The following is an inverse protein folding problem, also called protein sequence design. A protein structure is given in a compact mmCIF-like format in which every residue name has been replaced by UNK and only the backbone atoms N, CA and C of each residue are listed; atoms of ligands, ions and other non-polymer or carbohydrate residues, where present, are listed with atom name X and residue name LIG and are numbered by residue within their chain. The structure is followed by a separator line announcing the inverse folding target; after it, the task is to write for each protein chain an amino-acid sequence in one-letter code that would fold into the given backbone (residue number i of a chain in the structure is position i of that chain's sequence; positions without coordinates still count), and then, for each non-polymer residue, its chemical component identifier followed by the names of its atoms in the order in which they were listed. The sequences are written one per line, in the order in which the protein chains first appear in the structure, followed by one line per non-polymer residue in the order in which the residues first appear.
data_IF_097910008283
#
_entry.id   IF_097910008283
#
_cell.length_a   1.000
_cell.length_b   1.000
_cell.length_c   1.000
_cell.angle_alpha   90.00
_cell.angle_beta   90.00
_cell.angle_gamma   90.00
#
_symmetry.space_group_name_H-M   'P 1'
#
loop_
_entity.id
_entity.type
_entity.pdbx_description
1 polymer ?
#
# COMPACT_ATOMS: atom_id res chain seq x y z
N UNK A 1 69.79 -12.88 -70.60
CA UNK A 1 70.40 -11.73 -70.03
C UNK A 1 69.24 -10.87 -69.99
N UNK A 2 68.85 -10.24 -68.79
CA UNK A 2 67.67 -9.36 -68.92
C UNK A 2 65.98 -9.63 -68.25
N UNK A 3 66.03 -9.16 -66.87
CA UNK A 3 65.19 -9.29 -66.44
C UNK A 3 63.66 -8.24 -66.68
N UNK A 4 62.75 -8.77 -66.97
CA UNK A 4 61.39 -7.48 -66.45
C UNK A 4 60.76 -8.19 -65.55
N UNK A 5 60.68 -7.48 -64.47
CA UNK A 5 59.46 -7.28 -63.67
C UNK A 5 57.99 -7.46 -63.77
N UNK A 6 56.73 -8.17 -63.45
CA UNK A 6 55.69 -7.18 -62.66
C UNK A 6 55.07 -7.38 -61.42
N UNK A 7 55.10 -6.83 -60.68
CA UNK A 7 54.46 -7.14 -58.99
C UNK A 7 52.58 -7.63 -59.40
N UNK A 8 52.27 -8.48 -58.82
CA UNK A 8 51.19 -8.09 -58.10
C UNK A 8 51.01 -7.36 -57.23
N UNK A 9 50.09 -6.30 -57.34
CA UNK A 9 49.69 -5.39 -55.80
C UNK A 9 48.42 -6.03 -55.55
N UNK A 10 48.37 -6.74 -54.26
CA UNK A 10 47.18 -7.20 -53.74
C UNK A 10 47.14 -5.52 -52.12
N UNK A 11 45.63 -5.51 -52.34
CA UNK A 11 45.21 -4.67 -51.75
C UNK A 11 45.27 -3.95 -50.32
N UNK A 12 46.43 -3.48 -49.86
CA UNK A 12 46.25 -2.79 -49.11
C UNK A 12 45.58 -1.85 -48.18
N UNK A 13 44.20 -1.80 -48.73
CA UNK A 13 43.77 -0.29 -48.61
C UNK A 13 42.47 -0.69 -47.89
N UNK A 14 42.02 -2.08 -47.83
CA UNK A 14 40.39 -2.32 -47.71
C UNK A 14 40.36 -2.82 -45.76
N UNK A 15 41.42 -3.09 -45.32
CA UNK A 15 41.43 -3.42 -43.69
C UNK A 15 41.50 -1.71 -43.29
N UNK A 16 42.30 -0.49 -43.75
CA UNK A 16 42.14 0.28 -43.17
C UNK A 16 40.81 1.72 -42.86
N UNK A 17 40.28 1.17 -43.81
CA UNK A 17 39.26 1.72 -44.05
C UNK A 17 37.71 0.90 -43.06
N UNK A 18 37.97 -0.35 -42.94
CA UNK A 18 37.35 -1.17 -41.89
C UNK A 18 37.88 -0.73 -40.25
N UNK A 19 38.79 -0.37 -40.29
CA UNK A 19 39.66 -0.10 -38.83
C UNK A 19 38.65 1.23 -38.38
N UNK A 20 38.63 2.56 -39.17
CA UNK A 20 38.16 3.45 -39.11
C UNK A 20 37.04 3.79 -39.00
N UNK A 21 35.66 3.11 -40.43
CA UNK A 21 34.85 2.52 -39.88
C UNK A 21 34.27 2.00 -38.58
N UNK A 22 34.99 1.18 -38.14
CA UNK A 22 34.31 0.68 -36.65
C UNK A 22 35.27 1.90 -35.84
N UNK A 23 35.85 2.42 -35.71
CA UNK A 23 36.52 3.88 -34.84
C UNK A 23 35.38 4.86 -34.71
N UNK A 24 35.09 5.47 -36.09
CA UNK A 24 33.84 6.02 -36.12
C UNK A 24 32.71 5.30 -35.74
N UNK A 25 31.56 4.24 -35.74
CA UNK A 25 31.10 3.90 -35.78
C UNK A 25 30.59 3.62 -34.05
N UNK A 26 31.89 3.42 -33.44
CA UNK A 26 32.25 3.21 -31.92
C UNK A 26 31.93 4.38 -31.26
N UNK A 27 32.38 5.16 -31.80
CA UNK A 27 32.69 7.25 -31.20
C UNK A 27 31.10 7.30 -31.19
N UNK A 28 30.69 7.05 -32.45
CA UNK A 28 29.30 7.62 -32.75
C UNK A 28 28.10 6.85 -31.87
N UNK A 29 28.29 5.68 -31.07
CA UNK A 29 27.57 4.91 -30.15
C UNK A 29 27.78 5.80 -29.22
N UNK A 30 29.39 5.78 -28.71
CA UNK A 30 29.30 6.37 -27.36
C UNK A 30 28.74 7.51 -27.08
N UNK A 31 28.95 8.47 -28.37
CA UNK A 31 28.47 9.82 -28.11
C UNK A 31 26.72 9.58 -28.01
N UNK A 32 26.45 9.24 -28.71
CA UNK A 32 24.94 8.80 -29.19
C UNK A 32 24.23 8.27 -27.31
N UNK A 33 24.99 7.53 -26.81
CA UNK A 33 25.18 6.87 -25.57
C UNK A 33 25.23 8.27 -24.64
N UNK A 34 25.97 8.89 -24.30
CA UNK A 34 26.20 10.04 -23.79
C UNK A 34 25.22 11.13 -23.92
N UNK A 35 24.30 11.42 -25.31
CA UNK A 35 23.59 12.29 -25.19
C UNK A 35 22.55 11.25 -24.99
N UNK A 36 21.92 10.06 -24.78
CA UNK A 36 21.06 9.62 -24.24
C UNK A 36 20.93 9.83 -22.71
N UNK A 37 22.40 9.44 -22.17
CA UNK A 37 22.41 9.60 -20.46
C UNK A 37 21.76 10.79 -20.62
N UNK A 38 22.62 12.50 -21.10
CA UNK A 38 22.73 13.72 -20.66
C UNK A 38 21.31 13.87 -20.96
N UNK A 39 20.46 13.73 -22.03
CA UNK A 39 19.07 13.59 -22.10
C UNK A 39 17.74 13.54 -20.64
N UNK A 40 18.12 12.27 -20.58
CA UNK A 40 17.46 11.24 -19.48
C UNK A 40 18.25 12.38 -18.00
N UNK A 41 19.07 12.49 -17.87
CA UNK A 41 19.81 13.55 -16.74
C UNK A 41 19.17 14.77 -16.96
N UNK A 42 18.76 15.45 -17.55
CA UNK A 42 18.48 16.88 -17.64
C UNK A 42 16.84 16.63 -17.92
N UNK A 43 16.06 15.49 -18.25
CA UNK A 43 14.57 15.17 -18.22
C UNK A 43 14.63 15.12 -16.69
N UNK A 44 15.16 14.78 -15.68
CA UNK A 44 15.14 13.89 -14.72
C UNK A 44 15.23 15.59 -14.01
N UNK A 45 16.00 16.36 -14.23
CA UNK A 45 16.57 17.66 -13.59
C UNK A 45 15.16 18.50 -13.95
N UNK A 46 14.89 18.71 -14.95
CA UNK A 46 13.88 19.54 -15.41
C UNK A 46 12.73 19.28 -15.00
N UNK A 47 12.50 17.90 -14.77
CA UNK A 47 10.90 17.47 -14.16
C UNK A 47 10.88 18.12 -12.31
N UNK A 48 12.10 17.71 -11.74
CA UNK A 48 12.32 18.25 -10.74
C UNK A 48 12.02 19.41 -10.37
N UNK A 49 12.20 20.51 -11.00
CA UNK A 49 12.25 22.16 -11.29
C UNK A 49 10.95 22.62 -11.60
N UNK A 50 10.19 21.65 -12.52
CA UNK A 50 8.58 21.81 -13.02
C UNK A 50 7.78 21.71 -11.95
N UNK A 51 7.88 20.33 -11.88
CA UNK A 51 7.27 19.83 -10.85
C UNK A 51 7.84 19.49 -8.80
N UNK A 52 7.78 20.68 -8.35
CA UNK A 52 8.92 20.49 -6.96
C UNK A 52 8.17 19.53 -5.78
N UNK A 53 7.01 18.63 -6.41
CA UNK A 53 6.89 17.71 -5.73
C UNK A 53 6.63 16.42 -6.59
N UNK A 54 7.84 16.29 -7.31
CA UNK A 54 7.67 15.10 -8.26
C UNK A 54 8.99 14.25 -7.60
N UNK A 55 8.87 12.62 -7.31
CA UNK A 55 10.01 11.76 -7.47
C UNK A 55 10.38 11.61 -8.71
N UNK A 56 11.90 11.87 -8.13
CA UNK A 56 12.64 11.47 -9.94
C UNK A 56 13.28 9.36 -10.07
N UNK A 57 12.35 8.72 -9.16
CA UNK A 57 12.98 7.59 -9.00
C UNK A 57 13.13 6.10 -10.39
N UNK A 58 13.37 6.62 -11.29
CA UNK A 58 13.62 6.29 -12.27
C UNK A 58 12.02 5.89 -13.66
N UNK A 59 12.42 5.07 -14.87
CA UNK A 59 11.50 4.58 -15.39
C UNK A 59 10.68 3.42 -15.25
N UNK A 60 11.24 2.64 -14.56
CA UNK A 60 10.37 1.34 -14.19
C UNK A 60 9.61 1.63 -12.74
N UNK A 61 8.71 2.61 -12.64
CA UNK A 61 7.72 2.26 -11.31
C UNK A 61 7.44 1.11 -10.53
N UNK A 62 7.59 0.94 -9.61
CA UNK A 62 7.26 -0.51 -9.04
C UNK A 62 5.03 0.19 -8.87
N UNK A 63 4.75 -0.33 -9.12
CA UNK A 63 2.93 -0.55 -9.05
C UNK A 63 2.38 -1.17 -7.59
N UNK A 64 1.74 -0.42 -6.56
CA UNK A 64 1.20 -1.11 -5.51
C UNK A 64 0.05 -2.49 -6.13
N UNK A 65 0.19 -3.80 -5.53
CA UNK A 65 -0.95 -4.24 -6.14
C UNK A 65 -1.97 -4.60 -4.97
N UNK A 66 -3.21 -4.71 -4.98
CA UNK A 66 -4.02 -5.58 -4.23
C UNK A 66 -4.70 -6.69 -4.58
N UNK A 67 -4.47 -7.99 -4.02
CA UNK A 67 -5.04 -9.13 -4.15
C UNK A 67 -5.75 -9.31 -3.18
N UNK A 68 -6.87 -9.75 -3.09
CA UNK A 68 -8.02 -11.05 -1.56
C UNK A 68 -7.87 -12.18 -2.39
N UNK A 69 -8.06 -13.41 -1.13
CA UNK A 69 -8.35 -14.55 -1.44
C UNK A 69 -9.14 -14.83 -0.62
N UNK A 70 -9.64 -15.74 -0.52
CA UNK A 70 -10.61 -16.58 0.41
C UNK A 70 -10.00 -18.06 0.70
N UNK A 71 -8.99 -17.73 1.91
CA UNK A 71 -8.64 -19.17 2.47
C UNK A 71 -9.08 -19.97 2.97
N UNK A 72 -8.96 -21.36 2.85
CA UNK A 72 -9.65 -22.28 3.76
C UNK A 72 -8.30 -23.22 4.67
N UNK A 73 -8.70 -22.99 5.86
CA UNK A 73 -7.64 -23.04 6.94
C UNK A 73 -8.12 -25.06 6.96
N UNK A 74 -9.52 -24.80 6.77
CA UNK A 74 -9.67 -26.78 7.43
C UNK A 74 -9.20 -27.56 6.69
N UNK A 75 -8.65 -27.07 5.50
CA UNK A 75 -7.64 -28.02 4.29
C UNK A 75 -6.10 -27.64 5.18
N UNK A 76 -5.85 -26.95 5.35
CA UNK A 76 -4.14 -27.20 6.26
C UNK A 76 -4.46 -28.16 7.07
N UNK A 77 -3.14 -29.14 6.82
CA UNK A 77 -2.43 -30.27 7.23
C UNK A 77 -1.41 -29.83 8.51
N UNK A 78 -0.64 -28.57 8.44
CA UNK A 78 0.64 -27.88 8.78
C UNK A 78 0.37 -27.28 10.31
N UNK A 79 0.98 -28.33 11.33
CA UNK A 79 0.82 -28.21 12.97
C UNK A 79 1.44 -26.81 13.29
N UNK A 80 2.00 -25.94 12.50
CA UNK A 80 2.44 -24.34 12.45
C UNK A 80 0.82 -24.08 12.59
N UNK A 81 -0.08 -24.03 12.02
CA UNK A 81 -0.97 -23.44 11.41
C UNK A 81 -2.33 -23.94 12.13
N UNK A 82 -1.79 -24.85 13.55
CA UNK A 82 -3.15 -25.46 14.20
C UNK A 82 -4.72 -24.53 14.79
N UNK A 83 -3.78 -23.33 15.17
CA UNK A 83 -4.54 -22.20 15.85
C UNK A 83 -5.56 -21.75 14.76
N UNK A 84 -5.33 -21.16 13.49
CA UNK A 84 -5.63 -20.81 12.78
C UNK A 84 -6.76 -21.72 12.07
N UNK A 85 -6.19 -23.02 12.50
CA UNK A 85 -7.23 -24.31 11.45
C UNK A 85 -8.52 -24.83 13.07
N UNK A 86 -8.04 -23.99 14.12
CA UNK A 86 -9.43 -24.28 14.82
C UNK A 86 -10.11 -22.84 15.12
N UNK A 87 -9.52 -22.03 15.06
CA UNK A 87 -10.35 -20.35 14.60
C UNK A 87 -10.74 -20.28 13.67
N UNK A 88 -10.45 -20.76 12.30
CA UNK A 88 -10.89 -19.79 11.39
C UNK A 88 -11.63 -21.26 10.50
N UNK A 89 -11.25 -22.77 10.75
CA UNK A 89 -11.51 -23.80 9.81
C UNK A 89 -12.83 -24.15 9.75
N UNK A 90 -13.41 -24.20 8.25
CA UNK A 90 -15.10 -24.32 8.08
C UNK A 90 -15.80 -22.77 8.16
N UNK A 91 -15.27 -21.96 8.54
CA UNK A 91 -15.39 -20.45 7.79
C UNK A 91 -14.38 -19.61 6.67
N UNK A 92 -15.09 -18.87 6.49
CA UNK A 92 -14.62 -17.82 5.51
C UNK A 92 -13.40 -17.22 6.05
N UNK A 93 -12.22 -17.17 5.42
CA UNK A 93 -11.24 -16.12 5.93
C UNK A 93 -10.49 -15.28 4.40
N UNK A 94 -10.95 -13.95 3.99
CA UNK A 94 -10.18 -13.39 3.09
C UNK A 94 -9.04 -12.81 3.49
N UNK A 95 -7.93 -13.06 2.50
CA UNK A 95 -6.62 -12.91 3.46
C UNK A 95 -6.63 -11.09 2.03
N UNK A 96 -5.39 -10.56 2.69
CA UNK A 96 -5.38 -9.24 1.45
C UNK A 96 -3.53 -9.35 1.47
N UNK A 97 -3.01 -9.23 0.08
CA UNK A 97 -1.77 -9.22 -0.06
C UNK A 97 -1.82 -7.88 -0.78
N UNK A 98 -0.65 -7.09 -0.42
CA UNK A 98 -0.39 -6.03 -0.72
C UNK A 98 1.60 -6.01 -1.17
N UNK A 99 1.39 -5.87 -2.22
CA UNK A 99 2.75 -6.29 -3.34
C UNK A 99 3.04 -5.21 -4.02
N UNK A 100 4.45 -4.84 -4.34
CA UNK A 100 5.08 -4.42 -5.28
C UNK A 100 6.12 -4.94 -6.05
N UNK A 101 5.71 -5.69 -7.46
CA UNK A 101 6.86 -6.32 -8.28
C UNK A 101 7.67 -5.48 -8.83
N UNK A 102 8.99 -5.57 -8.83
CA UNK A 102 9.97 -5.12 -9.21
C UNK A 102 9.69 -5.43 -11.10
N UNK A 103 9.02 -6.39 -11.73
CA UNK A 103 9.05 -6.66 -12.67
C UNK A 103 7.12 -7.28 -12.90
N UNK A 104 6.57 -6.91 -14.35
CA UNK A 104 4.87 -6.89 -14.43
C UNK A 104 4.09 -8.97 -14.35
N UNK A 105 4.90 -9.35 -14.30
CA UNK A 105 4.95 -10.63 -14.46
C UNK A 105 4.58 -11.89 -13.44
N UNK A 106 4.95 -11.04 -12.71
CA UNK A 106 4.98 -12.93 -11.52
C UNK A 106 3.44 -13.44 -10.73
N UNK A 107 3.04 -14.75 -11.41
CA UNK A 107 1.79 -15.36 -10.93
C UNK A 107 2.25 -15.43 -9.23
N UNK A 108 1.06 -15.48 -8.56
CA UNK A 108 0.84 -15.60 -7.42
C UNK A 108 -0.32 -16.75 -6.99
N UNK A 109 0.16 -17.55 -5.78
CA UNK A 109 -1.07 -18.21 -4.86
C UNK A 109 -0.75 -18.28 -3.60
N UNK A 110 -2.02 -19.17 -2.54
CA UNK A 110 -1.81 -18.87 -1.13
C UNK A 110 -1.23 -20.11 -0.94
N UNK A 111 -0.24 -20.58 -0.54
CA UNK A 111 -0.09 -22.14 0.31
C UNK A 111 0.39 -21.53 2.11
N UNK A 112 -0.63 -22.16 2.40
CA UNK A 112 -0.82 -22.28 3.93
C UNK A 112 -0.78 -21.00 4.80
N UNK A 113 -2.02 -19.81 3.98
CA UNK A 113 -2.16 -18.68 4.33
C UNK A 113 -0.81 -17.68 4.15
N UNK A 114 -0.11 -18.34 3.49
CA UNK A 114 1.00 -17.03 2.84
C UNK A 114 0.61 -16.50 0.84
N UNK A 115 1.17 -15.57 0.74
CA UNK A 115 1.23 -15.93 -0.40
C UNK A 115 2.90 -16.12 -0.80
N UNK A 116 2.84 -16.61 -1.72
CA UNK A 116 4.18 -17.20 -2.49
C UNK A 116 4.31 -17.12 -4.15
N UNK A 117 5.15 -16.90 -4.93
CA UNK A 117 5.20 -16.92 -6.21
C UNK A 117 4.94 -18.43 -6.91
N UNK A 118 4.23 -18.30 -7.32
CA UNK A 118 3.64 -19.42 -8.24
C UNK A 118 5.01 -19.95 -9.45
N UNK A 119 5.89 -18.98 -9.48
CA UNK A 119 6.93 -19.80 -9.86
C UNK A 119 8.18 -19.48 -9.30
N UNK A 120 8.79 -20.96 -9.30
CA UNK A 120 10.17 -20.94 -8.24
C UNK A 120 11.30 -19.94 -8.70
N UNK A 121 12.07 -19.56 -7.45
CA UNK A 121 13.06 -18.72 -7.90
C UNK A 121 12.82 -17.02 -8.12
N UNK A 122 11.56 -16.56 -8.16
CA UNK A 122 10.73 -14.89 -8.38
C UNK A 122 10.70 -15.02 -6.13
N UNK A 123 11.09 -13.63 -6.14
CA UNK A 123 11.10 -12.74 -4.85
C UNK A 123 9.98 -11.71 -4.89
N UNK A 124 9.19 -11.45 -3.88
CA UNK A 124 8.87 -9.87 -4.23
C UNK A 124 9.16 -8.88 -3.02
N UNK A 125 9.22 -8.24 -4.06
CA UNK A 125 9.88 -6.60 -2.86
C UNK A 125 8.70 -6.07 -2.04
N UNK A 126 8.72 -5.71 -1.38
CA UNK A 126 7.39 -5.25 -0.15
C UNK A 126 6.57 -6.58 -0.16
N UNK A 127 6.51 -7.43 -0.06
CA UNK A 127 4.94 -7.66 0.39
C UNK A 127 4.48 -7.88 1.67
N UNK A 128 3.38 -7.61 1.86
CA UNK A 128 2.68 -7.76 3.20
C UNK A 128 1.42 -8.54 3.22
N UNK A 129 1.00 -9.56 3.94
CA UNK A 129 -0.28 -10.53 3.59
C UNK A 129 -0.77 -9.80 4.97
N UNK A 130 -1.95 -9.55 4.65
CA UNK A 130 -3.07 -9.20 6.38
C UNK A 130 -4.41 -9.53 6.01
N UNK A 131 -4.64 -10.32 7.32
CA UNK A 131 -6.27 -10.48 7.44
C UNK A 131 -7.09 -8.91 6.79
N UNK A 132 -8.68 -9.65 5.68
CA UNK A 132 -9.24 -8.49 5.75
C UNK A 132 -9.11 -7.51 7.14
N UNK A 133 -9.66 -8.02 7.85
CA UNK A 133 -9.61 -6.60 9.07
C UNK A 133 -8.43 -6.10 9.60
N UNK A 134 -7.12 -6.71 9.32
CA UNK A 134 -6.10 -5.54 9.19
C UNK A 134 -5.60 -4.65 8.43
N UNK A 135 -6.00 -5.27 7.15
CA UNK A 135 -6.41 -4.36 5.93
C UNK A 135 -7.15 -3.29 6.53
N UNK A 136 -8.50 -3.75 6.67
CA UNK A 136 -9.18 -2.00 7.09
C UNK A 136 -8.95 -1.29 8.14
N UNK A 137 -8.24 -1.92 9.28
CA UNK A 137 -7.55 -1.14 10.35
C UNK A 137 -6.46 -0.27 9.36
N UNK A 138 -5.63 -0.51 8.79
CA UNK A 138 -4.93 0.06 7.98
C UNK A 138 -5.84 1.13 7.09
N UNK A 139 -6.67 0.73 5.93
CA UNK A 139 -6.81 1.27 4.95
C UNK A 139 -7.95 2.93 5.38
N UNK A 140 -8.01 2.53 6.67
CA UNK A 140 -8.95 3.54 7.42
C UNK A 140 -7.36 4.84 7.48
N UNK A 141 -6.59 4.93 7.38
CA UNK A 141 -5.36 5.87 7.69
C UNK A 141 -4.88 6.75 5.92
N UNK A 142 -6.16 5.76 4.79
CA UNK A 142 -5.55 6.05 3.74
C UNK A 142 -6.93 6.74 2.72
N UNK A 143 -6.67 8.01 2.72
CA UNK A 143 -7.87 8.38 1.13
C UNK A 143 -6.96 8.20 0.18
N UNK A 144 -7.96 7.21 -1.07
CA UNK A 144 -7.76 6.94 -2.05
C UNK A 144 -7.92 8.44 -3.09
N UNK A 145 -7.30 9.00 -4.02
CA UNK A 145 -7.23 9.80 -5.25
C UNK A 145 -8.31 9.45 -5.95
N UNK A 146 -9.48 10.35 -5.43
CA UNK A 146 -10.99 10.39 -6.02
C UNK A 146 -10.93 11.29 -7.19
N UNK A 147 -11.90 11.78 -8.00
CA UNK A 147 -12.75 12.38 -9.01
C UNK A 147 -13.89 12.80 -9.04
N UNK A 148 -14.25 13.41 -9.93
CA UNK A 148 -16.18 13.47 -9.55
C UNK A 148 -16.24 13.12 -10.98
N UNK A 149 -17.37 12.04 -10.93
CA UNK A 149 -17.59 11.62 -12.93
C UNK A 149 -19.26 11.38 -12.78
N UNK A 150 -19.99 12.51 -13.17
CA UNK A 150 -21.40 12.10 -13.55
C UNK A 150 -22.04 12.33 -12.12
N UNK A 151 -21.31 13.25 -11.03
CA UNK A 151 -22.05 13.52 -9.58
C UNK A 151 -21.49 12.68 -8.78
N UNK A 152 -20.29 11.62 -9.25
CA UNK A 152 -19.97 10.59 -8.07
C UNK A 152 -18.59 10.96 -7.67
N UNK A 153 -17.97 10.48 -6.84
CA UNK A 153 -16.70 10.36 -6.82
C UNK A 153 -16.41 9.10 -7.38
N UNK A 154 -14.93 9.09 -8.01
CA UNK A 154 -14.58 7.64 -8.77
C UNK A 154 -13.07 7.85 -8.30
N UNK A 155 -12.63 6.31 -7.70
CA UNK A 155 -11.32 5.86 -7.38
C UNK A 155 -10.73 6.73 -8.96
N UNK A 156 -9.41 7.39 -8.23
CA UNK A 156 -8.09 7.67 -9.25
C UNK A 156 -7.31 6.14 -9.64
N UNK A 157 -7.24 5.15 -10.78
CA UNK A 157 -6.77 3.74 -10.68
C UNK A 157 -5.53 3.76 -10.02
N UNK A 158 -5.40 3.85 -8.94
CA UNK A 158 -4.04 3.09 -7.98
C UNK A 158 -4.80 2.91 -6.30
N UNK A 159 -3.85 2.35 -6.32
CA UNK A 159 -3.07 1.11 -6.91
C UNK A 159 -3.28 0.48 -8.04
N UNK A 160 -2.03 -0.14 -9.09
CA UNK A 160 -2.92 -0.79 -10.46
C UNK A 160 -3.17 -2.49 -9.41
N UNK A 161 -4.39 -2.93 -9.73
CA UNK A 161 -4.90 -3.68 -9.87
C UNK A 161 -3.77 -5.04 -10.15
N UNK A 162 -4.14 -6.31 -9.66
CA UNK A 162 -3.62 -7.08 -10.66
C UNK A 162 -4.30 -7.38 -11.85
N UNK A 163 -4.50 -6.22 -12.33
CA UNK A 163 -4.98 -6.86 -14.01
C UNK A 163 -4.84 -7.26 -14.41
N UNK A 164 -4.02 -8.75 -14.55
CA UNK A 164 -3.54 -9.85 -15.17
C UNK A 164 -5.24 -10.95 -15.71
N UNK A 165 -6.42 -9.69 -15.11
CA UNK A 165 -7.74 -10.41 -15.54
C UNK A 165 -9.02 -9.15 -15.51
N UNK A 166 -8.64 -8.49 -15.70
CA UNK A 166 -10.21 -7.37 -16.43
C UNK A 166 -10.01 -7.86 -18.19
N UNK A 167 -10.60 -8.48 -18.28
CA UNK A 167 -11.28 -9.16 -19.60
C UNK A 167 -12.72 -7.96 -20.10
N UNK A 168 -12.03 -6.72 -21.32
CA UNK A 168 -13.02 -6.27 -21.96
C UNK A 168 -13.63 -7.23 -22.77
N UNK A 169 -14.87 -7.14 -22.69
CA UNK A 169 -16.05 -7.39 -23.62
C UNK A 169 -16.55 -6.83 -24.32
N UNK A 170 -16.02 -6.87 -25.79
CA UNK A 170 -16.18 -6.15 -26.98
C UNK A 170 -17.55 -6.05 -26.93
N UNK A 171 -19.01 -5.17 -26.99
CA UNK A 171 -20.17 -5.36 -27.21
C UNK A 171 -20.91 -5.35 -26.08
N UNK A 172 -20.51 -5.26 -24.91
CA UNK A 172 -21.65 -5.09 -23.84
C UNK A 172 -21.42 -3.50 -23.58
N UNK A 173 -22.19 -3.14 -22.91
CA UNK A 173 -22.41 -1.85 -22.30
C UNK A 173 -21.85 -2.12 -20.64
N UNK A 174 -20.90 -1.51 -20.18
CA UNK A 174 -19.96 -1.76 -19.30
C UNK A 174 -18.84 -3.37 -19.55
N UNK A 175 -19.02 -3.36 -20.65
CA UNK A 175 -18.18 -5.11 -20.84
C UNK A 175 -16.90 -5.30 -20.00
N UNK A 176 -16.61 -5.08 -18.78
CA UNK A 176 -15.31 -5.65 -17.94
C UNK A 176 -15.71 -6.43 -17.13
N UNK A 177 -15.19 -7.73 -17.61
CA UNK A 177 -15.37 -9.37 -16.68
C UNK A 177 -14.28 -8.82 -15.83
N UNK A 178 -14.53 -9.17 -14.58
CA UNK A 178 -13.50 -9.68 -13.67
C UNK A 178 -13.44 -10.89 -13.48
N UNK A 179 -11.96 -11.29 -12.94
CA UNK A 179 -12.49 -12.48 -12.86
C UNK A 179 -12.82 -12.84 -11.02
N UNK A 180 -13.19 -14.05 -10.66
CA UNK A 180 -13.64 -14.29 -8.86
C UNK A 180 -12.71 -13.58 -7.81
N UNK A 181 -11.46 -13.59 -8.41
CA UNK A 181 -10.41 -13.33 -7.13
C UNK A 181 -10.33 -11.59 -7.06
N UNK A 182 -10.80 -11.07 -8.33
CA UNK A 182 -10.86 -9.68 -8.45
C UNK A 182 -12.13 -9.46 -7.91
N UNK A 183 -13.39 -9.99 -7.95
CA UNK A 183 -14.55 -9.93 -7.18
C UNK A 183 -14.09 -9.34 -5.82
N UNK A 184 -13.58 -10.31 -4.91
CA UNK A 184 -13.49 -10.36 -3.86
C UNK A 184 -12.52 -8.74 -3.25
N UNK A 185 -11.13 -8.89 -4.14
CA UNK A 185 -10.45 -7.74 -4.19
C UNK A 185 -11.50 -6.23 -4.11
N UNK A 186 -12.50 -5.89 -4.76
CA UNK A 186 -13.14 -4.85 -5.45
C UNK A 186 -14.09 -4.77 -3.91
N UNK A 187 -14.78 -6.24 -3.43
CA UNK A 187 -15.86 -5.75 -2.33
C UNK A 187 -14.75 -5.64 -0.90
N UNK A 188 -13.72 -6.03 -0.89
CA UNK A 188 -12.75 -5.45 -0.08
C UNK A 188 -12.38 -4.28 0.08
N UNK A 189 -12.01 -3.52 -0.94
CA UNK A 189 -11.77 -2.17 -1.12
C UNK A 189 -12.35 -1.39 -1.01
N UNK A 190 -14.36 -1.79 -1.75
CA UNK A 190 -15.14 -0.89 -1.42
C UNK A 190 -15.65 -1.24 -0.33
N UNK A 191 -15.36 -1.78 0.74
CA UNK A 191 -15.77 -1.84 2.39
C UNK A 191 -14.64 -0.72 2.95
N UNK A 192 -13.44 -1.39 2.31
CA UNK A 192 -12.53 0.56 2.92
C UNK A 192 -13.04 1.61 2.35
N UNK A 193 -13.36 2.04 1.05
CA UNK A 193 -13.41 2.80 0.56
C UNK A 193 -14.52 2.92 -0.63
N UNK A 194 -15.78 3.32 -0.54
CA UNK A 194 -17.29 3.21 -1.42
C UNK A 194 -16.77 4.19 -2.48
N UNK A 195 -15.70 4.64 -2.83
CA UNK A 195 -15.40 5.28 -4.09
C UNK A 195 -14.81 4.15 -5.41
N UNK A 196 -15.38 2.86 -4.90
CA UNK A 196 -14.70 1.61 -5.29
C UNK A 196 -16.22 1.06 -5.96
N UNK A 197 -17.15 1.14 -4.90
CA UNK A 197 -18.41 0.81 -5.40
C UNK A 197 -19.10 1.23 -7.09
N UNK A 198 -18.35 2.77 -7.38
CA UNK A 198 -18.51 3.03 -8.50
C UNK A 198 -18.02 2.48 -9.29
N UNK A 199 -18.90 2.33 -10.62
CA UNK A 199 -17.74 2.60 -12.08
C UNK A 199 -16.18 2.83 -12.46
N UNK A 200 -15.16 2.29 -12.38
CA UNK A 200 -13.64 2.75 -12.56
C UNK A 200 -13.83 3.02 -13.99
N UNK A 201 -13.05 4.17 -14.14
CA UNK A 201 -12.88 5.04 -15.54
C UNK A 201 -11.42 4.74 -15.82
N UNK A 202 -10.88 3.96 -16.62
CA UNK A 202 -9.17 3.75 -16.69
C UNK A 202 -8.77 4.35 -17.60
N UNK A 203 -9.67 5.85 -18.09
CA UNK A 203 -8.87 6.43 -19.31
C UNK A 203 -9.41 7.65 -18.59
N UNK A 204 -8.67 8.76 -18.66
CA UNK A 204 -8.99 9.98 -18.27
C UNK A 204 -7.86 11.17 -18.79
N UNK A 205 -8.17 12.58 -18.70
CA UNK A 205 -7.47 13.59 -19.18
C UNK A 205 -6.39 13.76 -18.21
N UNK A 206 -4.74 13.85 -18.44
CA UNK A 206 -3.48 13.88 -17.78
C UNK A 206 -4.14 14.93 -16.25
N UNK A 207 -4.86 16.40 -16.27
CA UNK A 207 -5.02 17.36 -15.53
C UNK A 207 -6.70 16.93 -14.53
N UNK A 208 -7.21 15.46 -14.82
CA UNK A 208 -8.31 14.81 -13.73
C UNK A 208 -7.22 14.20 -12.89
N UNK A 209 -5.56 13.79 -12.89
CA UNK A 209 -5.07 12.96 -12.34
C UNK A 209 -4.58 13.87 -11.20
N UNK A 210 -4.10 15.28 -11.92
CA UNK A 210 -3.54 16.23 -10.67
C UNK A 210 -4.10 16.65 -9.37
N UNK A 211 -5.36 16.47 -9.54
CA UNK A 211 -6.50 16.48 -8.67
C UNK A 211 -6.61 15.68 -7.64
N UNK A 212 -6.58 14.42 -8.32
CA UNK A 212 -7.25 13.03 -7.43
C UNK A 212 -5.67 12.51 -6.73
N UNK A 213 -5.19 13.13 -6.01
CA UNK A 213 -4.26 12.65 -4.77
C UNK A 213 -4.44 11.55 -3.79
N UNK A 214 -3.85 10.61 -3.62
CA UNK A 214 -4.04 9.47 -2.37
C UNK A 214 -3.27 10.04 -0.96
N UNK A 215 -3.84 10.32 -0.38
CA UNK A 215 -3.40 10.64 1.06
C UNK A 215 -2.97 9.34 2.22
N UNK A 216 -1.76 9.57 2.34
CA UNK A 216 -1.93 8.33 3.42
C UNK A 216 -1.55 9.33 4.87
N UNK A 217 -2.04 9.25 5.82
CA UNK A 217 -2.35 10.07 7.39
C UNK A 217 -1.71 9.48 8.28
N UNK A 218 -0.64 10.40 8.71
CA UNK A 218 0.12 9.78 9.67
C UNK A 218 0.17 10.24 11.17
N UNK A 219 0.73 9.64 12.11
CA UNK A 219 0.57 10.20 13.23
C UNK A 219 1.90 9.47 14.75
N UNK A 220 2.49 10.17 14.94
CA UNK A 220 3.66 9.75 15.97
C UNK A 220 2.69 9.24 17.05
N UNK A 221 3.63 8.10 18.00
CA UNK A 221 3.31 7.69 18.93
C UNK A 221 4.43 8.39 19.47
N UNK A 222 4.10 8.62 20.83
CA UNK A 222 4.90 9.24 21.98
C UNK A 222 5.00 7.45 22.80
N UNK A 223 6.19 7.24 23.39
CA UNK A 223 6.28 5.98 23.99
C UNK A 223 7.88 6.01 24.81
N UNK A 224 7.84 5.68 26.22
CA UNK A 224 8.46 5.70 27.17
C UNK A 224 9.87 5.16 27.25
N UNK A 225 10.20 3.79 26.03
CA UNK A 225 11.28 3.20 25.34
C UNK A 225 11.74 3.78 24.21
N UNK A 226 12.19 4.41 24.44
CA UNK A 226 12.62 5.56 22.73
C UNK A 226 12.58 4.89 21.85
N UNK A 227 11.60 4.63 21.41
CA UNK A 227 11.31 3.35 20.39
C UNK A 227 10.38 4.27 19.42
N UNK A 228 10.87 4.57 18.07
CA UNK A 228 9.95 5.65 16.83
C UNK A 228 8.95 4.93 16.41
N UNK A 229 7.73 5.18 16.92
CA UNK A 229 6.32 4.70 16.54
C UNK A 229 5.53 5.48 15.28
N UNK A 230 5.05 5.39 14.71
CA UNK A 230 4.20 5.83 13.37
C UNK A 230 2.84 4.90 13.39
N UNK A 231 1.34 5.42 13.24
CA UNK A 231 0.17 5.18 13.18
C UNK A 231 -0.43 5.76 11.92
N UNK A 232 -1.10 4.37 11.09
CA UNK A 232 -1.88 4.42 9.48
C UNK A 232 -2.97 4.17 10.08
N UNK A 233 -4.04 4.89 10.27
CA UNK A 233 -5.06 4.45 10.52
C UNK A 233 -5.54 4.17 12.24
N UNK A 234 -5.44 2.64 12.19
CA UNK A 234 -5.24 2.21 13.45
C UNK A 234 -4.08 1.09 13.58
N UNK A 235 -3.42 1.29 12.57
CA UNK A 235 -2.17 0.22 12.02
C UNK A 235 -0.93 0.88 12.72
N UNK A 236 -0.18 0.29 13.93
CA UNK A 236 1.18 0.92 14.44
C UNK A 236 1.90 0.27 13.89
N UNK A 237 3.38 1.19 13.49
CA UNK A 237 4.89 0.37 13.24
C UNK A 237 5.53 0.92 14.11
N UNK A 238 6.66 0.48 14.10
CA UNK A 238 7.90 0.44 14.49
C UNK A 238 9.19 0.61 13.84
N UNK A 239 9.74 1.91 14.15
CA UNK A 239 11.06 2.29 12.87
C UNK A 239 11.86 2.24 13.80
N UNK A 240 13.09 2.08 13.05
CA UNK A 240 12.95 1.57 11.12
C UNK A 240 12.69 -0.11 11.24
N UNK A 241 12.75 -0.47 12.02
CA UNK A 241 12.16 -2.73 11.65
C UNK A 241 11.54 -2.22 11.16
N UNK A 242 10.27 -2.00 10.98
CA UNK A 242 9.02 -2.24 10.34
C UNK A 242 9.41 -1.90 8.72
N UNK A 243 9.88 -1.01 8.38
CA UNK A 243 11.00 -0.68 6.84
C UNK A 243 11.70 -1.79 6.57
N UNK A 244 12.81 -1.60 7.60
CA UNK A 244 13.82 -3.04 7.18
C UNK A 244 13.21 -5.03 7.02
N UNK A 245 12.44 -5.05 7.65
CA UNK A 245 11.36 -5.98 7.75
C UNK A 245 10.67 -6.23 6.91
N UNK A 246 10.60 -5.23 5.61
CA UNK A 246 9.57 -4.65 4.61
C UNK A 246 8.38 -4.52 4.82
N UNK A 247 7.77 -4.99 6.09
CA UNK A 247 6.12 -4.64 6.86
C UNK A 247 5.58 -3.69 5.74
N UNK A 248 6.17 -2.39 5.55
CA UNK A 248 6.06 -1.18 5.10
C UNK A 248 6.55 -1.07 4.06
N UNK A 249 6.78 -1.89 3.14
CA UNK A 249 7.68 -1.76 2.00
C UNK A 249 6.51 -2.10 0.69
N UNK A 250 5.11 -2.08 0.67
CA UNK A 250 4.14 -2.09 -0.08
C UNK A 250 3.96 -0.58 -0.16
N UNK A 251 4.59 0.57 0.95
CA UNK A 251 4.10 1.83 0.50
C UNK A 251 5.05 2.22 -0.28
N UNK A 252 6.21 1.51 -0.80
CA UNK A 252 6.52 1.82 -2.43
C UNK A 252 6.12 1.95 -3.82
N UNK A 253 5.40 1.39 -3.53
CA UNK A 253 3.62 0.94 -4.73
C UNK A 253 3.31 2.17 -4.26
N UNK A 254 3.41 3.26 -3.41
CA UNK A 254 2.37 4.53 -3.85
C UNK A 254 3.74 5.68 -4.12
N UNK A 255 4.80 5.31 -4.06
CA UNK A 255 5.78 6.47 -4.26
C UNK A 255 5.42 6.73 -5.81
N UNK A 256 4.95 7.18 -6.42
CA UNK A 256 3.87 7.74 -7.55
C UNK A 256 3.87 9.57 -6.82
N UNK A 257 4.39 10.43 -7.79
CA UNK A 257 4.22 11.59 -7.51
C UNK A 257 2.26 12.09 -7.08
N UNK A 258 1.64 11.36 -7.43
CA UNK A 258 0.07 11.55 -7.01
C UNK A 258 -0.01 10.82 -5.29
N UNK A 259 0.52 10.36 -4.70
CA UNK A 259 1.02 10.51 -3.31
C UNK A 259 0.92 11.55 -2.16
N UNK A 260 0.49 11.93 -1.54
CA UNK A 260 0.97 12.88 0.06
C UNK A 260 1.28 11.88 1.42
N UNK A 261 2.09 11.88 1.71
CA UNK A 261 1.87 12.10 3.38
C UNK A 261 1.87 13.01 3.92
N UNK A 262 0.57 13.07 4.46
CA UNK A 262 0.18 14.05 5.45
C UNK A 262 0.94 13.69 6.97
N UNK A 263 1.06 14.17 7.19
CA UNK A 263 1.45 14.65 9.34
C UNK A 263 0.34 15.08 9.90
N UNK A 264 -0.82 14.43 10.86
CA UNK A 264 -1.61 14.74 11.49
C UNK A 264 -0.84 15.10 13.05
N UNK A 265 0.14 14.86 13.36
CA UNK A 265 0.53 15.38 14.66
C UNK A 265 1.21 14.43 15.20
N UNK A 266 1.64 14.56 16.41
CA UNK A 266 1.77 13.56 17.98
C UNK A 266 0.54 13.26 18.54
N UNK A 267 0.21 11.47 18.17
CA UNK A 267 -0.94 11.31 19.26
C UNK A 267 -0.71 10.52 20.66
N UNK A 268 -1.60 10.94 21.64
CA UNK A 268 -1.62 10.90 23.06
C UNK A 268 -2.81 9.70 23.37
N UNK A 269 -2.63 9.26 24.64
CA UNK A 269 -3.36 8.77 25.13
C UNK A 269 -3.27 8.65 26.38
N UNK A 270 -4.80 8.40 27.27
CA UNK A 270 -5.10 8.44 28.38
C UNK A 270 -5.68 7.07 28.91
N UNK A 271 -5.20 6.10 29.44
CA UNK A 271 -5.96 4.77 30.04
C UNK A 271 -6.58 5.10 31.08
N UNK A 272 -6.49 5.41 31.95
CA UNK A 272 -6.76 5.78 33.09
C UNK A 272 -8.18 6.42 32.74
N UNK A 273 -8.38 7.61 32.26
CA UNK A 273 -9.70 7.90 31.63
C UNK A 273 -10.55 7.62 30.16
N UNK A 274 -10.06 6.78 30.14
CA UNK A 274 -10.34 5.71 28.44
C UNK A 274 -10.56 6.75 27.38
N UNK A 275 -9.62 7.87 27.73
CA UNK A 275 -9.44 8.82 26.28
C UNK A 275 -8.13 9.03 25.70
N UNK A 276 -8.23 9.29 24.26
CA UNK A 276 -7.22 9.87 23.46
C UNK A 276 -7.21 10.96 22.72
N UNK A 277 -6.72 11.54 21.97
CA UNK A 277 -6.57 12.76 20.61
C UNK A 277 -7.39 12.76 19.92
N UNK A 278 -7.61 11.15 19.63
CA UNK A 278 -9.25 10.90 18.70
C UNK A 278 -10.47 11.22 19.30
N UNK A 279 -10.92 10.73 20.24
CA UNK A 279 -11.97 10.57 21.19
C UNK A 279 -11.67 12.08 21.43
N UNK A 280 -10.96 12.64 22.39
CA UNK A 280 -10.94 14.23 23.07
C UNK A 280 -11.68 15.12 22.01
N UNK A 281 -10.86 14.81 20.47
CA UNK A 281 -11.85 15.80 19.58
C UNK A 281 -13.07 15.52 19.01
N UNK A 282 -13.48 13.92 19.05
CA UNK A 282 -14.75 13.89 18.29
C UNK A 282 -15.84 14.17 19.40
N UNK A 283 -15.89 14.26 20.62
CA UNK A 283 -16.42 14.95 21.68
C UNK A 283 -16.58 16.45 21.61
N UNK A 284 -15.51 17.19 21.72
CA UNK A 284 -15.54 18.65 21.11
C UNK A 284 -16.07 18.58 20.29
N UNK A 285 -16.07 18.15 19.17
CA UNK A 285 -16.66 18.47 17.83
C UNK A 285 -17.90 17.98 17.53
N UNK A 286 -18.49 17.55 18.49
CA UNK A 286 -19.80 17.03 18.36
C UNK A 286 -20.11 15.56 17.72
N UNK A 287 -19.15 14.77 17.72
CA UNK A 287 -19.16 13.27 16.90
C UNK A 287 -19.17 12.31 18.59
N UNK A 288 -20.50 12.41 18.83
CA UNK A 288 -20.59 11.57 20.43
C UNK A 288 -20.66 10.43 20.07
N UNK A 289 -21.26 9.75 18.96
CA UNK A 289 -21.71 8.14 18.58
C UNK A 289 -19.88 7.77 18.16
N UNK A 290 -19.42 8.46 17.08
CA UNK A 290 -17.58 8.14 16.47
C UNK A 290 -16.85 8.35 18.06
N UNK A 291 -17.10 9.23 19.16
CA UNK A 291 -16.09 9.30 20.24
C UNK A 291 -16.57 8.03 20.97
N UNK A 292 -17.51 7.40 21.43
CA UNK A 292 -17.88 6.51 21.70
C UNK A 292 -17.77 4.67 21.27
N UNK A 293 -17.62 4.94 20.09
CA UNK A 293 -17.64 3.64 19.15
C UNK A 293 -16.09 3.90 19.34
N UNK A 294 -15.22 4.60 19.39
CA UNK A 294 -13.93 4.48 19.31
C UNK A 294 -13.11 4.49 20.60
N UNK A 295 -13.98 5.02 21.57
CA UNK A 295 -13.78 4.35 22.94
C UNK A 295 -13.81 3.19 23.22
N UNK A 296 -14.89 2.23 22.91
CA UNK A 296 -14.80 1.01 22.74
C UNK A 296 -14.15 0.03 22.17
N UNK A 297 -13.60 0.83 20.87
CA UNK A 297 -12.70 -0.01 20.09
C UNK A 297 -10.99 0.18 20.94
N UNK A 298 -10.75 1.28 21.46
CA UNK A 298 -9.01 1.71 22.14
C UNK A 298 -9.34 0.79 23.41
N UNK A 299 -10.44 0.68 24.18
CA UNK A 299 -10.56 0.78 25.50
C UNK A 299 -11.72 -0.52 25.82
N UNK A 300 -11.55 -1.63 25.44
CA UNK A 300 -12.76 -3.15 25.42
C UNK A 300 -12.92 -3.17 27.02
N UNK A 301 -14.16 -2.99 27.33
CA UNK A 301 -14.66 -3.60 28.83
C UNK A 301 -14.98 -4.63 29.04
N UNK A 302 -14.12 -5.51 28.37
CA UNK A 302 -13.66 -7.40 28.68
C UNK A 302 -14.23 -7.97 26.97
N UNK A 303 -14.67 -9.42 27.46
CA UNK A 303 -14.47 -10.33 26.50
C UNK A 303 -16.25 -10.63 26.03
N UNK A 304 -16.64 -10.73 24.75
CA UNK A 304 -18.16 -11.09 24.59
C UNK A 304 -17.68 -12.60 24.61
N UNK A 305 -19.19 -13.56 24.37
CA UNK A 305 -19.27 -15.28 24.76
C UNK A 305 -18.75 -15.60 23.69
N UNK A 306 -18.28 -15.08 22.62
CA UNK A 306 -17.94 -15.74 21.29
C UNK A 306 -16.45 -15.65 21.26
N UNK A 307 -15.38 -14.37 21.67
CA UNK A 307 -14.70 -13.67 22.21
C UNK A 307 -13.88 -15.30 22.93
N UNK A 308 -14.96 -15.32 24.12
CA UNK A 308 -14.52 -16.35 24.91
C UNK A 308 -14.11 -18.32 24.14
N UNK A 309 -15.22 -18.04 23.57
CA UNK A 309 -14.89 -19.23 22.71
C UNK A 309 -13.99 -19.63 21.87
N UNK A 310 -13.66 -18.48 21.14
CA UNK A 310 -12.69 -18.28 20.07
C UNK A 310 -11.18 -18.30 20.95
N UNK A 311 -10.70 -17.91 21.94
CA UNK A 311 -9.80 -18.20 23.45
C UNK A 311 -9.38 -19.59 23.57
N UNK A 312 -10.63 -20.40 24.20
CA UNK A 312 -10.91 -21.79 23.89
C UNK A 312 -10.24 -22.65 23.41
N UNK A 313 -10.84 -21.89 21.98
CA UNK A 313 -10.52 -22.65 20.30
C UNK A 313 -8.62 -22.59 20.68
N UNK A 314 -8.71 -21.51 20.63
CA UNK A 314 -7.13 -21.43 20.54
C UNK A 314 -6.27 -21.44 21.48
N UNK A 315 -6.44 -21.58 23.00
CA UNK A 315 -5.76 -22.18 23.98
C UNK A 315 -5.89 -24.16 23.59
N UNK A 316 -7.13 -24.25 22.98
CA UNK A 316 -7.43 -26.05 22.99
C UNK A 316 -6.33 -26.11 21.69
N UNK A 317 -5.94 -25.44 20.86
CA UNK A 317 -5.20 -25.60 19.74
C UNK A 317 -3.28 -25.42 20.44
N UNK A 318 -3.17 -25.13 21.36
CA UNK A 318 -1.61 -25.22 21.95
C UNK A 318 -1.11 -23.66 22.01
N UNK A 319 -1.93 -22.41 21.79
CA UNK A 319 -1.54 -21.12 21.92
C UNK A 319 -0.71 -21.19 23.33
N UNK A 320 0.20 -20.48 22.86
CA UNK A 320 1.38 -20.50 23.83
C UNK A 320 0.90 -18.44 24.11
N UNK A 321 0.31 -17.53 23.49
CA UNK A 321 0.30 -16.24 23.81
C UNK A 321 -0.24 -16.22 25.61
N UNK A 322 0.50 -14.86 25.80
CA UNK A 322 -0.26 -14.33 26.95
C UNK A 322 -1.63 -13.67 26.69
N UNK A 323 -2.21 -14.04 27.79
CA UNK A 323 -3.92 -13.80 28.05
C UNK A 323 -4.23 -12.91 27.50
N UNK A 324 -3.50 -11.45 27.44
CA UNK A 324 -3.55 -10.05 27.16
C UNK A 324 -3.85 -10.30 25.83
N UNK A 325 -2.62 -10.74 24.91
CA UNK A 325 -2.62 -10.94 23.52
C UNK A 325 -3.82 -12.05 23.03
N UNK A 326 -4.12 -12.94 23.68
CA UNK A 326 -5.05 -14.14 23.35
C UNK A 326 -6.71 -13.35 23.58
N UNK A 327 -6.78 -12.23 24.12
CA UNK A 327 -8.00 -11.03 23.80
C UNK A 327 -7.89 -10.56 23.24
N UNK A 328 -6.93 -9.78 22.86
CA UNK A 328 -6.64 -9.42 21.46
C UNK A 328 -6.76 -10.09 20.20
N UNK A 329 -6.40 -10.94 20.16
CA UNK A 329 -6.09 -12.04 19.33
C UNK A 329 -7.85 -12.57 18.85
N UNK A 330 -8.50 -12.67 20.21
CA UNK A 330 -9.91 -13.32 19.96
C UNK A 330 -10.83 -12.07 19.31
N UNK A 331 -10.47 -11.22 19.81
CA UNK A 331 -11.33 -9.53 18.90
C UNK A 331 -10.85 -9.60 17.95
N UNK A 332 -9.45 -10.02 17.10
CA UNK A 332 -9.46 -9.37 16.05
C UNK A 332 -9.99 -10.53 14.95
N UNK A 333 -9.94 -11.91 15.67
CA UNK A 333 -10.47 -13.02 15.13
C UNK A 333 -11.86 -13.00 14.39
N UNK A 334 -12.79 -12.15 15.77
CA UNK A 334 -14.32 -12.20 15.74
C UNK A 334 -14.74 -11.57 14.64
N UNK A 335 -13.48 -10.48 14.14
CA UNK A 335 -13.83 -9.47 13.12
C UNK A 335 -13.66 -9.71 12.21
N UNK A 336 -12.63 -10.67 11.92
CA UNK A 336 -12.13 -11.05 10.52
C UNK A 336 -13.14 -12.24 10.12
N UNK A 337 -13.57 -13.09 10.65
CA UNK A 337 -14.84 -14.04 10.45
C UNK A 337 -15.89 -13.18 9.93
N UNK A 338 -16.40 -12.18 10.72
CA UNK A 338 -17.14 -11.50 10.37
C UNK A 338 -17.22 -10.40 8.93
N UNK A 339 -16.03 -10.21 8.90
CA UNK A 339 -15.60 -9.06 8.06
C UNK A 339 -15.28 -9.92 6.97
N UNK A 340 -15.08 -11.20 6.42
CA UNK A 340 -14.48 -12.14 5.72
C UNK A 340 -16.01 -12.78 5.23
N UNK A 341 -16.68 -13.03 6.00
CA UNK A 341 -18.68 -13.60 5.71
C UNK A 341 -19.22 -12.59 4.91
N UNK A 342 -19.14 -11.05 5.72
CA UNK A 342 -19.47 -10.09 4.67
C UNK A 342 -19.02 -9.81 3.32
N UNK A 343 -17.79 -9.90 3.04
CA UNK A 343 -16.79 -9.54 1.37
C UNK A 343 -17.50 -10.89 1.22
N UNK A 344 -17.20 -11.98 1.08
CA UNK A 344 -17.73 -13.25 0.52
C UNK A 344 -19.45 -13.16 -0.08
N UNK A 345 -20.25 -13.27 1.26
CA UNK A 345 -21.86 -13.61 1.55
C UNK A 345 -22.48 -11.75 0.21
N UNK A 346 -21.81 -10.64 0.70
CA UNK A 346 -22.49 -9.60 0.29
C UNK A 346 -23.03 -9.08 1.31
N UNK A 347 -22.96 -9.70 2.95
CA UNK A 347 -23.70 -9.45 4.41
C UNK A 347 -23.21 -8.25 4.83
N UNK A 348 -24.11 -7.63 5.76
CA UNK A 348 -23.15 -6.33 6.36
C UNK A 348 -22.24 -6.80 7.50
N UNK A 349 -21.22 -6.27 7.42
CA UNK A 349 -20.44 -6.06 8.44
C UNK A 349 -19.71 -4.78 9.46
N UNK A 350 -21.14 -4.22 9.48
CA UNK A 350 -20.94 -2.71 10.15
C UNK A 350 -20.72 -2.53 11.55
N UNK A 351 -20.88 -3.35 12.21
CA UNK A 351 -20.43 -3.23 13.77
C UNK A 351 -19.04 -3.85 13.90
N UNK A 352 -18.48 -4.89 12.88
CA UNK A 352 -17.16 -5.26 12.97
C UNK A 352 -15.82 -4.60 12.31
N UNK A 353 -16.51 -3.21 11.29
CA UNK A 353 -15.65 -2.39 10.97
C UNK A 353 -14.93 -1.41 11.88
N UNK A 354 -14.16 -1.11 11.78
CA UNK A 354 -13.01 -0.05 12.27
C UNK A 354 -13.47 1.22 12.42
N UNK A 355 -13.82 2.03 13.72
CA UNK A 355 -14.92 2.88 13.54
C UNK A 355 -14.20 4.22 12.57
N UNK A 356 -13.14 4.43 12.73
CA UNK A 356 -12.79 5.57 11.30
C UNK A 356 -12.95 5.03 10.31
N UNK A 357 -13.59 3.70 9.78
CA UNK A 357 -14.38 3.69 8.44
C UNK A 357 -16.09 4.13 8.74
N UNK A 358 -15.88 3.60 9.40
CA UNK A 358 -17.71 3.84 10.04
C UNK A 358 -18.42 5.14 9.74
N UNK A 359 -17.12 6.03 10.77
CA UNK A 359 -17.42 7.55 11.14
C UNK A 359 -16.46 8.30 10.27
N UNK A 360 -16.79 8.15 8.70
CA UNK A 360 -15.77 8.54 8.10
C UNK A 360 -16.25 10.11 8.38
N UNK A 361 -16.75 10.96 8.19
CA UNK A 361 -17.21 12.31 8.55
C UNK A 361 -16.45 12.81 9.56
N UNK A 362 -16.63 12.14 10.71
CA UNK A 362 -15.73 12.61 12.02
C UNK A 362 -14.44 12.38 11.78
N UNK A 363 -14.22 11.34 10.76
CA UNK A 363 -12.39 11.45 10.62
C UNK A 363 -12.38 12.63 9.62
N UNK A 364 -12.51 12.23 9.14
CA UNK A 364 -12.11 13.64 8.02
C UNK A 364 -11.63 15.37 8.75
N UNK A 365 -13.05 15.30 9.50
CA UNK A 365 -13.34 16.54 10.01
C UNK A 365 -11.76 16.56 11.19
N UNK A 366 -11.15 15.32 11.75
CA UNK A 366 -10.50 15.52 12.92
C UNK A 366 -9.01 15.58 11.44
N UNK A 367 -9.35 14.54 10.94
CA UNK A 367 -7.66 15.34 9.51
C UNK A 367 -7.44 16.27 9.59
N UNK A 368 -8.86 16.92 8.71
CA UNK A 368 -8.77 18.60 8.50
C UNK A 368 -8.38 19.38 9.53
N UNK A 369 -9.29 19.31 11.10
CA UNK A 369 -8.66 19.88 11.97
C UNK A 369 -6.88 19.92 12.16
N UNK A 370 -6.52 18.62 12.37
CA UNK A 370 -5.36 18.36 12.41
C UNK A 370 -4.10 19.06 11.38
N UNK A 371 -4.48 19.09 10.29
CA UNK A 371 -4.18 19.72 9.22
C UNK A 371 -4.01 21.36 9.12
N UNK A 372 -4.89 21.71 9.77
CA UNK A 372 -5.16 23.24 9.94
C UNK A 372 -4.40 23.57 10.77
N UNK A 373 -4.35 22.77 11.96
CA UNK A 373 -3.46 23.61 13.70
C UNK A 373 -2.45 22.76 13.15
N UNK A 374 -1.74 22.40 12.48
CA UNK A 374 -0.64 21.74 12.26
C UNK A 374 0.42 22.50 11.31
N UNK A 375 -0.34 23.82 10.58
CA UNK A 375 0.41 24.88 10.34
C UNK A 375 1.77 25.94 11.52
N UNK A 376 2.50 24.77 11.73
CA UNK A 376 3.77 25.12 12.82
C UNK A 376 4.41 24.08 13.67
N UNK A 377 3.61 22.76 12.85
CA UNK A 377 4.13 21.39 13.83
C UNK A 377 4.97 20.50 12.63
N UNK A 378 5.96 20.51 13.24
CA UNK A 378 7.02 20.27 12.58
C UNK A 378 7.14 18.95 12.70
N UNK A 379 7.35 18.25 11.68
CA UNK A 379 7.61 16.24 11.62
C UNK A 379 8.72 16.30 12.32
N UNK A 380 9.24 15.22 12.96
CA UNK A 380 10.17 14.69 14.03
C UNK A 380 11.41 14.28 12.39
N UNK A 381 12.38 14.80 12.56
CA UNK A 381 13.67 14.29 12.17
C UNK A 381 13.74 13.32 11.26
N UNK A 382 13.36 11.97 12.71
CA UNK A 382 13.84 10.92 12.45
C UNK A 382 12.42 10.35 11.34
N UNK A 383 11.38 10.66 11.35
CA UNK A 383 10.67 10.72 10.17
C UNK A 383 11.11 10.38 8.45
N UNK A 384 12.12 11.57 8.56
CA UNK A 384 12.44 11.49 6.83
C UNK A 384 13.58 10.70 6.83
N UNK A 385 14.56 9.87 7.59
CA UNK A 385 15.59 9.41 7.69
C UNK A 385 14.92 7.64 8.09
N UNK A 386 14.03 7.40 8.63
CA UNK A 386 13.89 6.08 9.10
C UNK A 386 12.77 5.68 8.51
N UNK A 387 11.84 6.51 8.02
CA UNK A 387 10.48 5.95 6.97
C UNK A 387 10.47 6.09 5.58
N UNK A 388 10.82 7.63 5.54
CA UNK A 388 10.34 8.07 4.38
C UNK A 388 11.48 8.00 3.34
N UNK A 389 13.12 8.47 3.64
CA UNK A 389 13.65 7.80 2.19
C UNK A 389 14.08 6.81 2.23
N UNK A 390 14.05 5.52 3.04
CA UNK A 390 13.70 4.49 2.61
C UNK A 390 12.92 3.46 1.86
N UNK A 391 11.73 4.68 2.32
CA UNK A 391 10.81 3.93 0.74
C UNK A 391 10.40 4.83 -0.06
N UNK A 392 11.46 5.38 -0.75
CA UNK A 392 11.88 6.29 -1.86
C UNK A 392 10.89 7.59 -2.10
N UNK A 393 10.15 8.04 -0.89
CA UNK A 393 9.55 9.02 -0.72
C UNK A 393 10.91 10.81 -0.63
N UNK A 394 10.29 11.69 -1.86
CA UNK A 394 11.30 12.72 -1.35
C UNK A 394 10.89 13.60 -0.62
N UNK A 395 11.57 14.50 0.13
CA UNK A 395 11.17 15.86 1.41
C UNK A 395 9.65 16.30 0.61
N UNK A 396 9.72 17.06 0.02
CA UNK A 396 8.46 17.42 -0.60
C UNK A 396 7.19 16.77 -0.53
N UNK A 397 6.89 15.22 -0.03
CA UNK A 397 6.34 14.42 0.13
C UNK A 397 5.05 15.07 1.10
N UNK A 398 5.59 15.49 1.80
CA UNK A 398 4.91 15.84 3.39
C UNK A 398 4.33 17.47 4.21
N UNK A 399 3.15 17.25 3.65
CA UNK A 399 2.75 18.68 3.77
C UNK A 399 2.83 19.06 5.31
N UNK A 400 3.81 20.08 5.48
CA UNK A 400 4.41 20.51 6.91
C UNK A 400 5.42 21.05 7.01
N UNK A 401 6.67 20.70 5.66
CA UNK A 401 7.66 21.02 6.19
C UNK A 401 8.14 22.77 4.99
N UNK A 402 7.14 23.26 4.19
CA UNK A 402 6.82 24.02 3.51
C UNK A 402 6.71 25.57 4.83
N UNK A 403 7.91 26.42 4.70
CA UNK A 403 7.46 27.78 5.34
C UNK A 403 7.11 28.08 3.69
N UNK A 404 5.92 29.05 3.48
CA UNK A 404 5.49 29.56 2.77
C UNK A 404 6.37 31.15 2.85
N UNK A 405 7.82 30.96 2.12
CA UNK A 405 8.17 31.80 1.54
C UNK A 405 8.03 32.59 0.73
#
# INVERSE_FOLDING_TARGET
MRAATRHEAPSDSEGIYESFSDMVLCTVIVLITLVVVLALNVVEQLNVYIEPNHFSGGATRPWLYVQAQNADYSKTTSDRLAVERAVYGGHPFVMVNLFSPSSAHSETTVKDGLTVSAKEGQSFLGQCDLTAYNFLLLAAGIEPGSFPVAGNQTALMLPKFSHKSILLEPGKADGYAATPDNELALKTMAMAWPVYDHQLFPRRAANDYLNARTKIFIEVLESDDDAHRIMIGHSVFTLPQDVENGRLGWLAGFSSGLTEVVYLGKAWSSPAEHTNKRIDFFEKSGFAEAAEDYRRFSYPQGTTSEQDKLMRLATTAGSTMPVEQEEEYARAAEAQRKISEAIVDGSSAKAYLPPLLVHRDAWNAYADYCIKTAVGGTPPEWLMGEFLEPLGFDQAVVRGLRQDG
#
